data_IF_137246755092
#
_entry.id   IF_137246755092
#
_cell.length_a   1.000
_cell.length_b   1.000
_cell.length_c   1.000
_cell.angle_alpha   90.00
_cell.angle_beta   90.00
_cell.angle_gamma   90.00
#
_symmetry.space_group_name_H-M   'P 1'
#
loop_
_entity.id
_entity.type
_entity.pdbx_description
1 polymer ?
#
# COMPACT_ATOMS: atom_id res chain seq x y z
N UNK A 1 -0.29 -21.00 -6.01
CA UNK A 1 0.27 -20.06 -4.69
C UNK A 1 -0.57 -20.40 -2.98
N UNK A 2 0.20 -21.01 -2.40
CA UNK A 2 -0.85 -21.16 -1.51
C UNK A 2 -1.12 -20.06 -0.70
N UNK A 3 -2.45 -19.38 -0.36
CA UNK A 3 -3.00 -17.98 0.32
C UNK A 3 -2.78 -18.45 1.71
N UNK A 4 -2.62 -19.08 2.28
CA UNK A 4 -2.91 -19.59 3.37
C UNK A 4 -1.64 -18.82 4.62
N UNK A 5 -0.34 -18.52 4.43
CA UNK A 5 0.38 -17.93 4.82
C UNK A 5 0.29 -16.47 4.90
N UNK A 6 -0.29 -15.71 4.23
CA UNK A 6 -0.74 -14.35 4.00
C UNK A 6 -1.77 -14.21 4.66
N UNK A 7 -2.00 -12.88 5.85
CA UNK A 7 -3.12 -12.34 5.93
C UNK A 7 -3.56 -11.00 5.24
N UNK A 8 -4.70 -11.24 4.76
CA UNK A 8 -5.36 -9.74 3.87
C UNK A 8 -5.29 -8.53 4.51
N UNK A 9 -5.36 -7.29 4.32
CA UNK A 9 -5.63 -6.62 5.57
C UNK A 9 -6.18 -5.53 4.40
N UNK A 10 -6.80 -4.96 5.24
CA UNK A 10 -7.94 -3.62 4.58
C UNK A 10 -7.16 -2.06 4.73
N UNK A 11 -7.66 -1.15 4.29
CA UNK A 11 -7.61 0.26 4.16
C UNK A 11 -8.83 0.80 4.82
N UNK A 12 -8.75 2.42 5.13
CA UNK A 12 -10.00 3.04 5.28
C UNK A 12 -10.06 3.25 4.23
N UNK A 13 -11.65 3.53 4.39
CA UNK A 13 -12.79 3.40 3.28
C UNK A 13 -12.82 3.92 1.67
N UNK A 14 -12.34 5.11 2.12
CA UNK A 14 -11.84 6.13 1.17
C UNK A 14 -10.63 6.48 0.55
N UNK A 15 -9.58 6.01 1.49
CA UNK A 15 -8.00 6.14 1.55
C UNK A 15 -8.00 7.60 2.28
N UNK A 16 -8.87 7.96 3.10
CA UNK A 16 -9.08 9.09 3.85
C UNK A 16 -7.65 9.18 4.80
N UNK A 17 -7.09 10.63 4.46
CA UNK A 17 -5.97 10.69 5.35
C UNK A 17 -6.21 11.22 6.98
N UNK A 18 -6.12 9.75 7.95
CA UNK A 18 -6.67 9.89 9.11
C UNK A 18 -6.61 11.04 10.27
N UNK A 19 -5.21 11.62 9.71
CA UNK A 19 -4.77 12.93 10.42
C UNK A 19 -5.59 13.81 10.25
N UNK A 20 -6.15 14.12 9.71
CA UNK A 20 -7.20 15.48 9.26
C UNK A 20 -8.24 15.39 9.53
N UNK A 21 -8.93 14.03 9.99
CA UNK A 21 -10.42 13.90 10.05
C UNK A 21 -10.34 13.50 11.72
N UNK A 22 -9.16 13.65 12.15
CA UNK A 22 -8.80 13.38 14.13
C UNK A 22 -10.30 14.26 14.58
N UNK A 23 -10.42 15.49 14.32
CA UNK A 23 -11.29 16.34 14.53
C UNK A 23 -12.90 16.15 14.43
N UNK A 24 -12.65 14.93 13.86
CA UNK A 24 -14.07 14.27 13.45
C UNK A 24 -13.79 12.74 14.17
N UNK A 25 -13.96 12.08 15.58
CA UNK A 25 -13.90 10.87 15.75
C UNK A 25 -14.43 10.02 14.71
N UNK A 26 -16.23 10.29 14.84
CA UNK A 26 -16.62 9.75 14.16
C UNK A 26 -16.76 9.00 12.80
N UNK A 27 -15.85 10.43 12.01
CA UNK A 27 -15.77 10.09 10.55
C UNK A 27 -14.64 9.21 10.31
N UNK A 28 -13.61 9.18 11.56
CA UNK A 28 -12.36 8.40 11.20
C UNK A 28 -12.78 7.07 11.70
N UNK A 29 -14.01 6.28 12.62
CA UNK A 29 -14.58 5.34 12.85
C UNK A 29 -15.17 4.85 12.00
N UNK A 30 -16.21 5.84 11.10
CA UNK A 30 -17.12 5.10 9.77
C UNK A 30 -16.20 4.79 8.75
N UNK A 31 -15.06 5.42 8.59
CA UNK A 31 -13.54 5.05 7.32
C UNK A 31 -13.54 3.38 7.89
N UNK A 32 -13.05 3.30 9.27
CA UNK A 32 -12.21 1.62 9.45
C UNK A 32 -13.54 0.45 9.36
N UNK A 33 -14.34 0.98 9.81
CA UNK A 33 -15.91 0.10 9.98
C UNK A 33 -16.61 -0.27 8.46
N UNK A 34 -16.74 0.99 7.98
CA UNK A 34 -17.47 0.53 6.22
C UNK A 34 -16.02 -0.42 5.73
N UNK A 35 -14.87 0.07 6.03
CA UNK A 35 -13.80 -1.02 5.46
C UNK A 35 -13.53 -2.39 5.97
N UNK A 36 -14.06 -2.36 7.00
CA UNK A 36 -13.91 -3.62 7.55
C UNK A 36 -15.41 -4.92 6.89
N UNK A 37 -15.74 -3.92 7.11
CA UNK A 37 -17.49 -4.48 6.36
C UNK A 37 -17.52 -4.89 5.32
N UNK A 38 -16.83 -4.33 4.19
CA UNK A 38 -16.54 -4.43 2.87
C UNK A 38 -15.51 -5.58 2.94
N UNK A 39 -14.58 -5.65 3.60
CA UNK A 39 -13.51 -6.50 3.69
C UNK A 39 -14.33 -7.97 3.82
N UNK A 40 -15.27 -7.94 4.46
CA UNK A 40 -15.95 -8.86 5.67
C UNK A 40 -16.52 -9.60 4.47
N UNK A 41 -17.26 -8.34 3.60
CA UNK A 41 -18.09 -9.43 2.37
C UNK A 41 -17.74 -9.72 1.47
N UNK A 42 -16.08 -9.39 1.61
CA UNK A 42 -15.44 -9.51 -0.14
C UNK A 42 -14.85 -11.45 0.02
N UNK A 43 -14.36 -11.13 1.33
CA UNK A 43 -13.53 -12.33 1.85
C UNK A 43 -13.82 -13.49 2.65
N UNK A 44 -15.06 -13.00 3.23
CA UNK A 44 -16.10 -13.30 4.25
C UNK A 44 -14.95 -13.61 5.46
N UNK A 45 -14.11 -12.72 6.02
CA UNK A 45 -13.15 -12.89 6.99
C UNK A 45 -13.21 -11.62 7.31
N UNK A 46 -12.75 -11.04 8.96
CA UNK A 46 -12.63 -9.87 9.51
C UNK A 46 -10.94 -9.58 9.53
N UNK A 47 -10.64 -8.54 8.69
CA UNK A 47 -9.05 -8.27 8.81
C UNK A 47 -8.69 -8.28 10.34
N UNK A 48 -7.57 -8.77 10.43
CA UNK A 48 -7.03 -7.97 11.59
C UNK A 48 -6.41 -7.01 11.67
N UNK A 49 -5.73 -6.64 10.42
CA UNK A 49 -4.39 -5.87 10.07
C UNK A 49 -5.03 -4.50 9.18
N UNK A 50 -4.48 -2.85 9.12
CA UNK A 50 -5.02 -2.05 8.26
C UNK A 50 -3.87 -1.35 8.19
N UNK A 51 -3.57 -1.26 6.53
CA UNK A 51 -2.88 -0.39 6.29
C UNK A 51 -3.28 1.25 6.52
N UNK A 52 -2.55 2.04 6.85
CA UNK A 52 -3.21 3.50 7.70
C UNK A 52 -2.75 4.03 6.05
N UNK A 53 -3.43 5.14 5.75
CA UNK A 53 -3.56 6.04 4.88
C UNK A 53 -2.46 6.36 4.52
N UNK A 54 -1.19 6.67 3.39
CA UNK A 54 -0.22 7.23 3.82
C UNK A 54 0.41 6.76 5.12
N UNK A 55 0.58 5.57 5.54
CA UNK A 55 1.54 4.93 6.71
C UNK A 55 1.43 6.15 7.94
N UNK A 56 -0.10 7.21 8.14
CA UNK A 56 -0.18 8.21 8.39
C UNK A 56 -0.59 8.01 10.20
N UNK A 57 0.02 8.40 11.17
CA UNK A 57 -0.62 7.83 12.68
C UNK A 57 -0.82 9.17 13.16
N UNK A 58 -1.99 9.18 13.94
CA UNK A 58 -2.25 10.59 15.15
C UNK A 58 -2.09 9.71 16.66
N UNK A 59 -2.21 10.62 17.77
CA UNK A 59 -2.14 10.21 18.72
C UNK A 59 -3.80 9.76 19.47
N UNK A 60 -4.04 8.47 19.93
CA UNK A 60 -5.00 7.75 20.00
C UNK A 60 -5.89 7.33 18.92
N UNK A 61 -5.09 7.07 17.86
CA UNK A 61 -5.78 6.46 16.84
C UNK A 61 -5.84 4.80 17.15
N UNK A 62 -4.56 4.32 17.60
CA UNK A 62 -4.92 3.52 18.14
C UNK A 62 -6.00 2.60 18.97
N UNK A 63 -6.57 3.48 20.28
CA UNK A 63 -7.57 3.43 20.55
C UNK A 63 -9.00 3.06 19.25
N UNK A 64 -9.32 3.44 18.71
CA UNK A 64 -9.86 3.64 17.38
C UNK A 64 -10.00 2.32 16.93
N UNK A 65 -8.40 2.03 16.74
CA UNK A 65 -8.21 0.62 15.87
C UNK A 65 -8.37 -0.67 16.43
N UNK A 66 -8.01 -0.42 17.87
CA UNK A 66 -8.36 -1.79 19.04
C UNK A 66 -9.96 -1.87 18.97
N UNK A 67 -11.26 -0.94 19.44
CA UNK A 67 -12.26 -0.95 19.47
C UNK A 67 -12.93 -1.41 18.39
N UNK A 68 -12.29 -1.25 16.73
CA UNK A 68 -12.94 -1.55 15.57
C UNK A 68 -12.42 -3.07 15.68
N UNK A 69 -11.75 -4.25 16.40
CA UNK A 69 -10.86 -5.16 16.42
C UNK A 69 -9.61 -5.26 15.32
N UNK A 70 -9.10 -4.19 14.94
CA UNK A 70 -7.76 -3.96 14.35
C UNK A 70 -6.44 -4.58 15.25
N UNK A 71 -6.04 -5.60 14.93
CA UNK A 71 -5.19 -6.09 15.95
C UNK A 71 -3.62 -5.42 15.89
N UNK A 72 -3.25 -4.90 14.57
CA UNK A 72 -1.99 -4.23 14.17
C UNK A 72 -2.48 -3.15 12.62
N UNK A 73 -1.35 -2.51 12.87
CA UNK A 73 -1.03 -1.49 11.30
C UNK A 73 0.08 -1.50 11.15
N UNK A 74 0.66 -0.88 9.82
CA UNK A 74 1.43 -0.14 9.42
C UNK A 74 1.66 0.93 8.91
N UNK A 75 3.38 1.55 9.78
CA UNK A 75 3.56 2.78 9.91
C UNK A 75 4.89 3.08 9.19
N UNK A 76 4.87 4.55 9.08
CA UNK A 76 6.23 4.76 8.33
C UNK A 76 7.44 4.40 9.32
N UNK A 77 9.04 4.28 9.17
CA UNK A 77 9.53 3.55 9.88
C UNK A 77 10.20 4.91 10.62
N UNK A 78 9.54 6.44 10.38
CA UNK A 78 10.54 7.44 11.50
C UNK A 78 9.55 7.10 12.57
N UNK A 79 8.04 7.33 12.03
CA UNK A 79 6.83 6.88 13.20
C UNK A 79 7.01 6.57 14.09
N UNK A 80 8.14 4.45 14.06
CA UNK A 80 8.46 4.17 14.95
C UNK A 80 9.68 3.95 15.25
N UNK A 81 10.71 4.81 14.56
CA UNK A 81 12.31 5.28 15.58
C UNK A 81 12.09 6.22 16.21
N UNK A 82 11.24 7.32 16.08
CA UNK A 82 10.97 8.39 17.28
C UNK A 82 9.76 8.17 17.94
N UNK A 83 9.48 7.10 18.49
CA UNK A 83 8.81 6.86 19.49
C UNK A 83 9.27 6.60 20.74
N UNK A 84 7.97 6.81 21.80
CA UNK A 84 8.82 6.95 23.37
C UNK A 84 7.90 6.50 24.16
N UNK A 85 8.80 4.89 24.59
CA UNK A 85 10.41 4.29 24.96
C UNK A 85 10.66 4.71 23.35
N UNK A 86 12.47 4.27 22.51
CA UNK A 86 13.16 4.60 21.57
C UNK A 86 12.76 2.84 21.57
N UNK A 87 12.95 1.89 20.40
CA UNK A 87 12.24 1.01 20.06
C UNK A 87 13.62 0.60 20.17
N UNK A 88 14.13 -0.89 20.77
CA UNK A 88 15.18 -1.32 20.82
C UNK A 88 15.67 -1.98 19.48
N UNK A 89 14.90 -2.32 18.86
CA UNK A 89 15.10 -2.90 17.44
C UNK A 89 14.85 -1.62 16.41
N UNK A 90 14.99 -0.71 16.51
CA UNK A 90 14.31 -0.18 15.33
C UNK A 90 12.98 -0.33 14.43
N UNK A 91 12.87 -0.55 13.44
CA UNK A 91 11.82 -0.73 12.77
C UNK A 91 11.75 -2.46 11.80
N UNK A 92 13.28 -3.00 12.59
CA UNK A 92 12.80 -4.75 12.59
C UNK A 92 12.06 -5.72 13.73
N UNK A 93 11.27 -5.25 15.25
CA UNK A 93 10.56 -5.30 15.52
C UNK A 93 9.25 -4.60 15.62
N UNK A 94 7.65 -5.34 15.57
CA UNK A 94 6.52 -4.37 15.63
C UNK A 94 6.93 -3.60 17.24
N UNK A 95 6.42 -2.52 17.42
CA UNK A 95 6.14 -1.80 18.66
C UNK A 95 4.41 -2.06 18.98
N UNK A 96 4.41 -2.43 20.26
CA UNK A 96 2.75 -2.44 20.98
C UNK A 96 2.55 -1.25 21.92
N UNK A 97 0.96 -0.47 21.21
CA UNK A 97 0.27 0.78 22.02
C UNK A 97 -0.16 -0.05 23.41
N UNK A 98 -0.44 0.95 23.82
CA UNK A 98 -1.23 0.76 25.08
C UNK A 98 -2.46 0.00 25.13
N UNK A 99 -3.08 0.50 23.94
CA UNK A 99 -4.34 -0.36 23.33
C UNK A 99 -4.29 -1.87 22.74
N UNK A 100 -3.14 -2.44 22.67
CA UNK A 100 -2.80 -3.69 22.15
C UNK A 100 -3.34 -3.84 20.65
N UNK A 101 -2.69 -2.79 20.17
CA UNK A 101 -1.95 -2.61 18.93
C UNK A 101 -0.85 -2.64 18.37
N UNK A 102 -0.67 -3.89 17.33
CA UNK A 102 1.18 -3.52 17.23
C UNK A 102 1.23 -3.18 16.22
N UNK A 103 2.34 -2.12 15.55
CA UNK A 103 2.70 -0.98 15.10
C UNK A 103 4.04 -1.64 14.07
N UNK A 104 3.61 -1.99 13.05
CA UNK A 104 5.01 -2.57 12.06
C UNK A 104 5.52 -1.09 11.61
N UNK A 105 6.72 -1.08 11.68
CA UNK A 105 8.04 0.02 10.63
C UNK A 105 8.00 -0.63 9.17
N UNK A 106 7.47 0.65 7.86
CA UNK A 106 8.44 0.51 6.82
C UNK A 106 9.84 0.19 6.88
N UNK A 107 10.51 -0.55 6.71
CA UNK A 107 11.95 -0.17 6.58
C UNK A 107 11.85 0.64 4.58
N UNK A 108 12.92 1.58 4.95
CA UNK A 108 13.13 2.37 3.70
C UNK A 108 14.06 2.14 3.24
N UNK A 109 15.16 1.31 3.69
CA UNK A 109 16.21 0.51 2.99
C UNK A 109 15.38 -0.40 1.81
N UNK A 110 14.51 -1.31 2.02
CA UNK A 110 14.46 -2.57 1.31
C UNK A 110 13.25 -1.96 0.78
N UNK A 111 12.16 -0.60 1.01
CA UNK A 111 10.71 -0.18 0.28
C UNK A 111 11.39 0.49 -0.66
N UNK A 112 12.30 1.45 -0.90
CA UNK A 112 12.69 2.49 -1.87
C UNK A 112 13.23 1.97 -3.13
N UNK A 113 14.15 0.63 -3.01
CA UNK A 113 14.38 0.13 -4.12
C UNK A 113 13.39 -0.35 -4.79
N UNK A 114 12.14 -0.66 -4.21
CA UNK A 114 10.86 -1.56 -5.15
C UNK A 114 10.00 -0.44 -5.72
N UNK A 115 9.63 0.54 -4.79
CA UNK A 115 8.78 1.61 -5.25
C UNK A 115 8.94 2.95 -6.01
N UNK A 116 10.28 3.14 -5.60
CA UNK A 116 10.58 4.71 -6.02
C UNK A 116 11.18 4.94 -7.40
N UNK A 117 10.61 5.42 -8.11
CA UNK A 117 10.47 6.09 -9.53
C UNK A 117 11.95 6.96 -9.85
N UNK A 118 12.74 7.14 -8.84
CA UNK A 118 13.79 8.12 -9.23
C UNK A 118 15.16 7.05 -8.48
N UNK A 119 15.06 6.35 -7.26
CA UNK A 119 15.80 5.33 -6.28
C UNK A 119 15.84 4.10 -6.36
N UNK A 120 14.44 3.55 -7.16
CA UNK A 120 13.98 1.91 -7.44
C UNK A 120 14.22 1.46 -8.67
N UNK A 121 13.75 0.33 -8.37
CA UNK A 121 13.48 -0.36 -9.97
C UNK A 121 12.74 0.18 -11.25
N UNK A 122 11.52 1.15 -10.54
CA UNK A 122 10.62 2.06 -11.37
C UNK A 122 11.11 3.18 -12.65
N UNK A 123 12.23 3.28 -11.54
CA UNK A 123 13.72 4.20 -12.33
C UNK A 123 14.13 3.89 -13.02
N UNK A 124 14.83 2.88 -12.84
CA UNK A 124 16.09 2.21 -13.67
C UNK A 124 16.05 1.55 -14.81
N UNK A 125 16.82 2.30 -15.79
CA UNK A 125 16.89 2.03 -17.43
C UNK A 125 16.39 0.45 -17.32
N UNK A 126 17.64 -0.29 -16.71
CA UNK A 126 17.47 -1.97 -17.06
C UNK A 126 16.30 -2.36 -16.40
N UNK A 127 15.22 -1.73 -15.74
CA UNK A 127 13.82 -2.59 -15.59
C UNK A 127 12.62 -1.74 -16.07
N UNK A 128 13.09 -0.64 -17.03
CA UNK A 128 11.79 -0.18 -17.54
C UNK A 128 11.96 -0.24 -19.00
N UNK A 129 11.42 -0.51 -19.63
CA UNK A 129 10.67 -0.62 -21.24
C UNK A 129 9.70 0.18 -21.46
N UNK A 130 11.18 1.23 -22.51
CA UNK A 130 10.39 3.01 -22.68
C UNK A 130 9.77 2.65 -23.76
N UNK A 131 9.73 1.33 -24.77
CA UNK A 131 9.40 1.36 -25.85
C UNK A 131 7.65 0.70 -25.57
N UNK A 132 7.17 0.03 -24.22
CA UNK A 132 5.37 -0.44 -24.36
C UNK A 132 5.24 1.27 -24.31
N UNK A 133 4.23 1.22 -25.42
CA UNK A 133 3.42 1.97 -25.10
C UNK A 133 2.04 2.02 -25.75
N UNK A 134 0.41 1.95 -25.28
CA UNK A 134 -0.67 1.68 -25.91
C UNK A 134 -0.77 1.48 -27.34
N UNK A 135 -0.31 2.54 -28.09
CA UNK A 135 -0.64 3.19 -29.07
C UNK A 135 0.67 2.36 -30.22
N UNK A 136 1.52 1.42 -29.71
CA UNK A 136 2.17 0.31 -29.91
C UNK A 136 1.72 -0.83 -30.28
N UNK A 137 1.18 -1.45 -29.08
CA UNK A 137 0.87 -2.79 -29.12
C UNK A 137 -0.68 -2.67 -28.87
N UNK A 138 -1.74 -2.62 -28.93
CA UNK A 138 -2.98 -2.78 -29.32
C UNK A 138 -3.37 -2.19 -30.75
N UNK A 139 -3.93 -3.39 -31.28
CA UNK A 139 -3.85 -3.87 -32.76
C UNK A 139 -5.02 -2.47 -33.16
N UNK A 140 -4.88 -2.28 -34.08
CA UNK A 140 -5.26 -1.18 -35.13
C UNK A 140 -7.00 -0.98 -35.21
N UNK A 141 -7.45 -1.71 -35.21
CA UNK A 141 -8.78 -2.10 -34.52
C UNK A 141 -9.47 -1.55 -33.75
N UNK A 142 -8.63 -1.75 -32.36
CA UNK A 142 -8.62 -1.45 -31.50
C UNK A 142 -9.02 -0.08 -31.02
N UNK A 143 -7.35 0.30 -31.73
CA UNK A 143 -6.89 1.99 -31.79
C UNK A 143 -8.21 2.84 -32.12
N UNK A 144 -8.36 2.20 -33.74
CA UNK A 144 -9.54 3.33 -34.42
C UNK A 144 -11.07 3.05 -33.68
N UNK A 145 -11.41 2.33 -33.07
CA UNK A 145 -12.36 2.34 -32.04
C UNK A 145 -12.44 3.11 -31.05
N UNK A 146 -11.46 3.74 -30.63
CA UNK A 146 -11.27 4.91 -30.02
C UNK A 146 -10.81 6.32 -30.82
N UNK A 147 -10.87 6.06 -31.93
CA UNK A 147 -11.01 7.51 -32.76
C UNK A 147 -9.32 7.16 -32.93
N UNK A 148 -8.52 6.65 -32.75
CA UNK A 148 -6.74 6.40 -33.00
C UNK A 148 -7.06 6.08 -34.70
N UNK A 149 -6.67 6.74 -35.19
CA UNK A 149 -6.18 6.82 -37.15
C UNK A 149 -5.02 5.86 -37.29
N UNK A 150 -3.86 5.81 -36.23
CA UNK A 150 -3.08 5.23 -36.70
C UNK A 150 -2.04 4.44 -35.54
N UNK A 151 -1.07 3.69 -35.38
CA UNK A 151 0.04 3.32 -34.70
C UNK A 151 0.47 4.40 -34.15
N UNK A 152 0.83 5.00 -33.14
CA UNK A 152 2.09 6.25 -32.90
C UNK A 152 2.11 5.63 -31.44
N UNK A 153 3.07 6.71 -30.55
CA UNK A 153 2.88 6.73 -29.37
C UNK A 153 1.67 7.57 -28.80
N UNK A 154 1.00 7.25 -27.50
CA UNK A 154 0.34 7.70 -27.14
C UNK A 154 0.66 8.50 -25.96
N UNK A 155 1.43 7.70 -25.40
CA UNK A 155 2.37 9.27 -24.39
C UNK A 155 1.26 7.61 -22.69
N UNK A 156 0.50 6.46 -23.76
CA UNK A 156 0.02 5.81 -22.63
C UNK A 156 0.79 4.57 -22.40
N UNK A 157 1.46 4.50 -21.06
CA UNK A 157 2.29 3.03 -20.68
C UNK A 157 1.09 2.10 -20.96
N UNK A 158 1.29 1.10 -21.35
CA UNK A 158 0.58 -0.21 -21.36
C UNK A 158 1.32 -1.15 -19.89
N UNK A 159 2.16 -0.59 -19.19
CA UNK A 159 3.08 -1.41 -18.11
C UNK A 159 2.72 0.08 -17.57
N UNK A 160 2.36 -0.37 -15.92
CA UNK A 160 3.09 0.41 -15.03
C UNK A 160 3.99 -0.34 -14.36
N UNK A 161 4.26 0.17 -13.23
CA UNK A 161 5.36 -0.52 -12.51
C UNK A 161 5.22 -1.84 -12.13
N UNK A 162 3.72 -2.29 -12.46
CA UNK A 162 3.63 -4.24 -11.94
C UNK A 162 4.47 -5.16 -12.90
N UNK A 163 5.11 -4.23 -14.11
CA UNK A 163 5.72 -5.11 -15.06
C UNK A 163 7.74 -5.30 -14.96
N UNK A 164 7.91 -4.83 -13.35
CA UNK A 164 9.02 -5.39 -12.83
C UNK A 164 8.95 -6.99 -12.56
N UNK A 165 9.41 -7.72 -13.61
CA UNK A 165 9.28 -8.91 -13.55
C UNK A 165 10.88 -8.44 -12.18
N UNK A 166 10.49 -8.95 -11.40
CA UNK A 166 11.72 -9.32 -10.52
C UNK A 166 12.30 -10.65 -10.72
N UNK A 167 13.47 -10.62 -11.61
CA UNK A 167 14.18 -11.76 -11.74
C UNK A 167 14.12 -13.07 -10.19
N UNK A 168 12.62 -13.40 -10.16
CA UNK A 168 12.87 -14.76 -9.36
C UNK A 168 13.22 -15.69 -9.91
N UNK A 169 13.91 -15.67 -10.69
CA UNK A 169 14.45 -17.14 -11.20
C UNK A 169 16.53 -16.56 -10.67
N UNK A 170 16.44 -15.90 -10.41
CA UNK A 170 18.69 -15.75 -10.86
C UNK A 170 18.99 -15.33 -8.67
N UNK A 171 18.42 -15.47 -7.92
CA UNK A 171 18.06 -16.17 -6.54
C UNK A 171 18.61 -17.53 -6.09
N UNK A 172 18.98 -18.60 -6.43
CA UNK A 172 19.10 -19.70 -6.19
C UNK A 172 20.56 -19.55 -6.41
#
# INVERSE_FOLDING_TARGET
MCIRDRDIITCAATHGYLPILRENPETVVGQIKTAIRHHQNTFNVKPLGIWLPECAYYENLDKILSQCGIRYAVLDGHGILNSKPRPRYGVYAPICSKNGVAFFGRDSQSTLPVWSAKDGYPGDPMYREYHKDLGWELPLTKLKDNGIKSIRPLGLKSVSYTHLTLPTTSMV
#
